data_IF_234817866260
#
_entry.id   IF_234817866260
#
_cell.length_a   1.000
_cell.length_b   1.000
_cell.length_c   1.000
_cell.angle_alpha   90.00
_cell.angle_beta   90.00
_cell.angle_gamma   90.00
#
_symmetry.space_group_name_H-M   'P 1'
#
loop_
_entity.id
_entity.type
_entity.pdbx_description
1 polymer ?
#
# COMPACT_ATOMS: atom_id res chain seq x y z
N UNK A 1 20.53 -11.11 4.30
CA UNK A 1 19.50 -10.00 2.87
C UNK A 1 18.54 -10.67 2.62
N UNK A 2 17.11 -11.08 3.56
CA UNK A 2 16.57 -11.59 3.34
C UNK A 2 15.24 -11.66 3.02
N UNK A 3 14.82 -10.34 2.65
CA UNK A 3 13.41 -10.07 1.76
C UNK A 3 13.22 -10.13 0.23
N UNK A 4 13.26 -11.39 -0.52
CA UNK A 4 12.68 -11.36 -1.73
C UNK A 4 11.89 -10.09 -1.89
N UNK A 5 12.14 -9.05 -1.99
CA UNK A 5 10.60 -8.33 -2.38
C UNK A 5 10.88 -8.24 -3.96
N UNK A 6 11.81 -9.01 -4.93
CA UNK A 6 11.53 -8.85 -6.42
C UNK A 6 11.92 -10.29 -6.45
N UNK A 7 11.16 -10.79 -7.49
CA UNK A 7 11.40 -12.31 -7.88
C UNK A 7 12.86 -12.54 -8.27
N UNK A 8 13.49 -13.36 -7.99
CA UNK A 8 15.12 -13.92 -8.35
C UNK A 8 14.89 -14.57 -9.59
N UNK A 9 14.05 -15.26 -10.34
CA UNK A 9 13.72 -16.34 -11.43
C UNK A 9 12.42 -16.20 -11.67
N UNK A 10 12.41 -15.82 -12.76
CA UNK A 10 11.34 -15.48 -13.67
C UNK A 10 11.07 -16.69 -14.74
N UNK A 11 10.25 -17.60 -15.17
CA UNK A 11 9.99 -18.66 -16.28
C UNK A 11 8.85 -18.11 -17.44
N UNK A 12 9.39 -18.59 -18.42
CA UNK A 12 8.70 -18.02 -19.61
C UNK A 12 7.45 -19.35 -20.02
N UNK A 13 6.14 -18.58 -19.68
CA UNK A 13 4.85 -19.68 -20.01
C UNK A 13 4.86 -20.01 -21.48
N UNK A 14 5.10 -18.57 -22.92
CA UNK A 14 5.05 -19.95 -23.65
C UNK A 14 5.98 -20.50 -24.20
N UNK A 15 7.34 -20.55 -23.47
CA UNK A 15 8.49 -21.38 -23.97
C UNK A 15 8.71 -22.72 -23.28
N UNK A 16 7.44 -23.14 -22.57
CA UNK A 16 7.42 -24.25 -21.88
C UNK A 16 8.58 -23.97 -20.52
N UNK A 17 7.84 -22.46 -19.98
CA UNK A 17 8.63 -22.35 -18.37
C UNK A 17 9.89 -21.85 -18.28
N UNK A 18 10.59 -22.22 -19.71
CA UNK A 18 12.35 -21.70 -20.19
C UNK A 18 12.17 -20.50 -18.91
N UNK A 19 13.80 -20.27 -18.65
CA UNK A 19 14.29 -19.57 -18.07
C UNK A 19 14.34 -18.19 -18.33
N UNK A 20 14.74 -17.07 -18.00
CA UNK A 20 14.20 -15.68 -18.64
C UNK A 20 15.40 -15.19 -17.46
N UNK A 21 16.15 -14.39 -18.56
CA UNK A 21 17.62 -13.40 -18.07
C UNK A 21 17.37 -12.18 -17.74
N UNK A 22 17.65 -11.79 -16.87
CA UNK A 22 17.50 -10.00 -16.44
C UNK A 22 18.10 -9.10 -17.67
N UNK A 23 17.45 -8.16 -17.95
CA UNK A 23 18.16 -7.51 -18.41
C UNK A 23 17.88 -5.83 -18.63
N UNK A 24 18.72 -5.20 -18.00
CA UNK A 24 18.96 -3.29 -17.99
C UNK A 24 17.90 -3.04 -19.35
N UNK A 25 17.41 -2.14 -19.04
CA UNK A 25 16.90 -2.03 -20.72
C UNK A 25 15.35 -0.08 -20.03
N UNK A 26 15.95 1.14 -20.11
CA UNK A 26 15.28 1.96 -19.82
C UNK A 26 15.05 2.41 -18.45
N UNK A 27 16.26 2.63 -17.83
CA UNK A 27 16.68 2.89 -16.25
C UNK A 27 16.07 1.56 -15.62
N UNK A 28 15.12 0.53 -15.61
CA UNK A 28 15.12 -0.96 -14.66
C UNK A 28 15.07 -2.17 -15.67
N UNK A 29 15.19 -3.21 -14.85
CA UNK A 29 15.45 -4.38 -14.82
C UNK A 29 14.43 -5.38 -15.28
N UNK A 30 14.38 -6.27 -16.42
CA UNK A 30 13.44 -6.81 -16.94
C UNK A 30 13.83 -8.46 -17.32
N UNK A 31 12.76 -9.28 -17.33
CA UNK A 31 12.98 -10.41 -17.52
C UNK A 31 12.71 -10.74 -18.75
N UNK A 32 13.38 -11.17 -19.32
CA UNK A 32 14.03 -11.60 -20.89
C UNK A 32 13.85 -13.27 -21.51
N UNK A 33 12.88 -13.21 -22.56
CA UNK A 33 13.24 -14.99 -22.63
C UNK A 33 14.48 -14.63 -24.24
N UNK A 34 15.01 -15.77 -23.67
CA UNK A 34 15.85 -15.55 -25.33
C UNK A 34 15.33 -16.27 -26.44
N UNK A 35 14.25 -17.29 -26.44
CA UNK A 35 13.93 -17.83 -27.23
C UNK A 35 12.39 -16.75 -28.14
N UNK A 36 11.42 -16.77 -27.03
CA UNK A 36 10.10 -16.01 -28.01
C UNK A 36 10.39 -14.28 -28.11
N UNK A 37 11.75 -14.10 -26.99
CA UNK A 37 11.93 -12.46 -27.11
C UNK A 37 10.99 -11.82 -25.75
N UNK A 38 9.36 -12.31 -25.44
CA UNK A 38 8.67 -12.14 -24.31
C UNK A 38 10.05 -11.28 -23.75
N UNK A 39 8.90 -10.10 -23.20
CA UNK A 39 9.35 -9.66 -21.42
C UNK A 39 7.96 -9.82 -20.77
N UNK A 40 8.99 -9.95 -19.04
CA UNK A 40 8.16 -9.55 -18.05
C UNK A 40 8.95 -8.30 -17.14
N UNK A 41 8.04 -8.06 -16.67
CA UNK A 41 8.56 -6.77 -15.50
C UNK A 41 9.18 -7.69 -14.50
N UNK A 42 10.14 -6.94 -13.97
CA UNK A 42 10.90 -7.27 -12.36
C UNK A 42 10.10 -7.10 -11.27
N UNK A 43 8.99 -5.96 -11.22
CA UNK A 43 7.85 -5.07 -10.59
C UNK A 43 6.97 -6.11 -10.56
N UNK A 44 6.49 -7.50 -11.73
CA UNK A 44 5.76 -8.05 -11.33
C UNK A 44 5.28 -8.12 -9.78
N UNK A 45 4.02 -8.76 -9.28
CA UNK A 45 3.36 -9.19 -7.76
C UNK A 45 4.33 -7.80 -7.18
N UNK A 46 4.68 -6.43 -7.32
CA UNK A 46 5.14 -5.60 -6.51
C UNK A 46 3.45 -4.45 -6.62
N UNK A 47 3.83 -3.60 -5.80
CA UNK A 47 2.75 -2.31 -6.07
C UNK A 47 3.03 -1.53 -7.08
N UNK A 48 4.55 -1.43 -7.79
CA UNK A 48 4.39 -1.54 -8.67
C UNK A 48 4.56 -1.37 -10.00
N UNK A 49 3.92 -2.59 -10.12
CA UNK A 49 3.79 -3.25 -11.32
C UNK A 49 2.42 -2.40 -12.08
N UNK A 50 2.97 -2.26 -13.49
CA UNK A 50 1.99 -1.66 -14.77
C UNK A 50 2.32 0.12 -14.11
N UNK A 51 3.05 0.48 -13.29
CA UNK A 51 3.15 1.59 -13.22
C UNK A 51 3.68 2.87 -14.32
N UNK A 52 3.50 3.78 -14.54
CA UNK A 52 4.12 4.93 -15.28
C UNK A 52 5.30 5.87 -14.42
N UNK A 53 5.02 6.05 -12.84
CA UNK A 53 5.48 6.74 -12.52
C UNK A 53 6.86 6.31 -11.90
N UNK A 54 8.31 7.14 -11.98
CA UNK A 54 9.11 6.49 -11.66
C UNK A 54 9.04 6.19 -10.23
N UNK A 55 9.91 5.00 -9.56
CA UNK A 55 10.42 4.33 -8.44
C UNK A 55 10.67 5.46 -7.29
N UNK A 56 11.60 6.27 -7.48
CA UNK A 56 11.91 7.41 -6.48
C UNK A 56 10.88 8.20 -6.45
N UNK A 57 10.08 8.85 -7.35
CA UNK A 57 8.61 9.70 -7.13
C UNK A 57 7.78 8.73 -6.43
N UNK A 58 7.53 7.81 -6.31
CA UNK A 58 6.66 6.88 -5.40
C UNK A 58 7.03 6.46 -4.08
N UNK A 59 8.40 6.06 -4.02
CA UNK A 59 9.00 6.06 -2.66
C UNK A 59 8.59 7.46 -2.04
N UNK A 60 9.30 8.73 -2.18
CA UNK A 60 8.95 10.20 -1.87
C UNK A 60 7.27 10.10 -1.73
N UNK A 61 6.40 9.71 -2.66
CA UNK A 61 5.14 9.55 -2.53
C UNK A 61 4.56 8.79 -1.17
N UNK A 62 5.31 7.78 -0.97
CA UNK A 62 5.16 6.71 0.22
C UNK A 62 5.25 7.56 1.81
N UNK A 63 6.86 8.30 1.43
CA UNK A 63 6.99 9.02 2.74
C UNK A 63 6.13 10.12 2.94
N UNK A 64 5.97 10.61 1.76
CA UNK A 64 4.88 12.00 2.02
C UNK A 64 3.65 11.40 2.81
N UNK A 65 2.94 10.96 2.31
CA UNK A 65 1.53 10.03 2.78
C UNK A 65 2.21 9.49 4.11
N UNK A 66 3.47 8.79 4.72
CA UNK A 66 3.19 8.56 5.81
C UNK A 66 3.52 9.92 7.38
N UNK A 67 4.04 10.61 6.70
CA UNK A 67 4.39 12.00 7.39
C UNK A 67 2.86 13.02 7.22
N UNK A 68 2.00 12.18 7.03
CA UNK A 68 0.55 12.69 7.00
C UNK A 68 0.31 14.15 5.43
N UNK A 69 1.16 14.27 4.96
CA UNK A 69 1.44 15.56 3.86
C UNK A 69 0.32 15.90 3.39
N UNK A 70 -0.03 16.54 2.71
CA UNK A 70 -1.57 16.83 1.80
C UNK A 70 -1.35 16.96 0.99
N UNK A 71 -2.42 16.14 -0.09
CA UNK A 71 -1.93 15.37 -1.39
C UNK A 71 -1.60 16.71 -2.24
N UNK A 72 -1.65 18.15 -1.91
CA UNK A 72 -1.52 19.45 -3.09
C UNK A 72 -0.33 19.35 -2.78
N UNK A 73 0.35 19.49 -1.41
CA UNK A 73 1.94 19.53 -1.03
C UNK A 73 2.55 18.17 -1.97
N UNK A 74 2.28 17.09 -1.64
CA UNK A 74 3.12 15.90 -2.01
C UNK A 74 3.13 16.19 -3.30
N UNK A 75 1.93 16.11 -4.30
CA UNK A 75 1.62 16.11 -5.98
C UNK A 75 2.65 17.30 -6.06
N UNK A 76 3.04 18.56 -5.26
CA UNK A 76 3.82 19.67 -5.34
C UNK A 76 5.58 18.92 -5.68
N UNK A 77 5.83 18.08 -4.30
CA UNK A 77 6.57 17.88 -3.88
C UNK A 77 7.45 16.56 -5.25
N UNK A 78 6.54 16.16 -6.02
CA UNK A 78 6.69 14.73 -6.97
C UNK A 78 6.93 15.19 -8.14
N UNK A 79 6.24 16.75 -8.24
CA UNK A 79 6.16 17.33 -9.82
C UNK A 79 5.40 16.52 -10.42
N UNK A 80 4.03 16.27 -10.12
CA UNK A 80 2.76 16.05 -11.23
C UNK A 80 2.25 16.52 -11.17
N UNK A 81 2.11 16.77 -12.14
CA UNK A 81 0.87 17.52 -13.05
C UNK A 81 -0.82 16.88 -13.32
N UNK A 82 -0.87 15.73 -12.47
CA UNK A 82 -1.95 14.99 -12.45
C UNK A 82 -2.69 14.79 -10.59
N UNK A 83 -3.75 15.61 -10.44
CA UNK A 83 -4.26 15.71 -9.01
C UNK A 83 -4.71 14.42 -8.61
N UNK A 84 -5.31 13.35 -9.78
CA UNK A 84 -6.02 11.91 -10.03
C UNK A 84 -5.13 10.90 -9.78
N UNK A 85 -3.52 11.09 -10.43
CA UNK A 85 -2.79 10.30 -9.78
C UNK A 85 -2.63 10.31 -8.30
N UNK A 86 -1.68 11.39 -7.78
CA UNK A 86 -1.75 11.59 -6.72
C UNK A 86 -3.04 11.30 -5.60
N UNK A 87 -4.27 11.55 -5.90
CA UNK A 87 -5.33 10.92 -4.98
C UNK A 87 -5.55 9.83 -5.19
N UNK A 88 -5.09 8.46 -6.35
CA UNK A 88 -5.06 7.14 -6.58
C UNK A 88 -4.17 6.16 -5.78
N UNK A 89 -2.44 7.10 -5.79
CA UNK A 89 -1.65 6.39 -4.49
C UNK A 89 -2.31 6.36 -2.99
N UNK A 90 -2.83 7.79 -3.07
CA UNK A 90 -3.27 7.53 -1.55
C UNK A 90 -4.52 7.02 -1.22
N UNK A 91 -5.53 6.86 -1.95
CA UNK A 91 -6.44 5.63 -2.02
C UNK A 91 -5.89 4.26 -1.69
N UNK A 92 -4.51 3.83 -2.81
CA UNK A 92 -4.54 2.50 -2.80
C UNK A 92 -3.40 2.06 -1.57
N UNK A 93 -2.85 3.47 -1.04
CA UNK A 93 -1.47 2.77 0.31
C UNK A 93 -2.42 2.86 1.11
N UNK A 94 -3.98 3.29 1.24
CA UNK A 94 -4.60 3.76 2.36
C UNK A 94 -5.39 2.48 2.77
N UNK A 95 -5.29 1.42 1.29
CA UNK A 95 -6.26 0.50 0.89
C UNK A 95 -5.15 -1.02 1.67
N UNK A 96 -3.84 -0.44 1.07
CA UNK A 96 -2.92 -2.11 1.32
C UNK A 96 -2.81 -1.56 3.13
N UNK A 97 -2.71 -0.66 3.41
CA UNK A 97 -2.68 -0.45 5.37
C UNK A 97 -3.80 -1.02 6.09
N UNK A 98 -4.73 -0.78 5.28
CA UNK A 98 -5.99 -1.67 6.00
C UNK A 98 -5.72 -2.90 5.75
N UNK A 99 -5.81 -3.80 4.76
CA UNK A 99 -5.54 -4.71 4.65
C UNK A 99 -4.26 -5.29 5.71
N UNK A 100 -2.98 -4.37 5.66
CA UNK A 100 -2.15 -4.90 6.50
C UNK A 100 -2.62 -5.44 7.46
N UNK A 101 -3.04 -4.16 8.33
CA UNK A 101 -3.59 -4.15 9.96
C UNK A 101 -4.42 -5.14 9.91
N UNK A 102 -5.34 -5.67 9.07
CA UNK A 102 -6.43 -6.77 9.13
C UNK A 102 -5.60 -7.72 9.27
N UNK A 103 -4.88 -8.14 8.43
CA UNK A 103 -4.42 -9.44 8.20
C UNK A 103 -3.51 -9.86 9.23
N UNK A 104 -3.01 -8.50 9.76
CA UNK A 104 -1.73 -8.53 10.87
C UNK A 104 -2.44 -9.34 12.24
N UNK A 105 -3.80 -9.65 12.34
CA UNK A 105 -4.30 -10.13 13.24
C UNK A 105 -4.27 -9.26 14.56
N UNK A 106 -5.18 -8.64 15.06
CA UNK A 106 -4.94 -8.01 16.78
C UNK A 106 -5.29 -9.33 17.50
N UNK A 107 -3.69 -9.64 18.33
CA UNK A 107 -3.85 -10.48 19.21
C UNK A 107 -4.92 -10.23 20.14
N UNK A 108 -5.82 -11.05 20.98
CA UNK A 108 -6.49 -10.70 21.89
C UNK A 108 -5.71 -9.80 23.24
N UNK A 109 -5.74 -8.37 23.06
CA UNK A 109 -5.69 -7.64 23.98
C UNK A 109 -6.12 -7.61 25.11
N UNK A 110 -5.27 -7.13 26.23
CA UNK A 110 -5.16 -7.67 27.77
C UNK A 110 -5.56 -8.74 27.79
N UNK A 111 -4.59 -9.37 29.07
CA UNK A 111 -4.65 -10.01 30.29
C UNK A 111 -5.70 -10.03 31.32
N UNK A 112 -6.00 -11.22 32.45
CA UNK A 112 -6.62 -10.66 33.33
C UNK A 112 -5.56 -9.86 34.09
N UNK A 113 -6.12 -8.12 34.82
CA UNK A 113 -5.21 -7.57 35.62
C UNK A 113 -4.78 -6.45 34.37
N UNK A 114 -4.98 -6.53 33.15
CA UNK A 114 -4.28 -5.21 32.30
C UNK A 114 -5.42 -4.66 32.10
N UNK A 115 -5.00 -3.05 32.05
CA UNK A 115 -5.38 -1.79 31.71
C UNK A 115 -5.59 -1.86 30.24
N UNK A 116 -7.01 -2.00 29.52
CA UNK A 116 -7.13 -1.18 28.25
C UNK A 116 -7.90 0.11 28.21
N UNK A 117 -7.46 0.80 27.78
CA UNK A 117 -8.40 2.19 27.13
C UNK A 117 -9.01 1.69 26.21
N UNK A 118 -10.22 1.82 25.72
CA UNK A 118 -11.67 1.77 24.46
C UNK A 118 -11.73 3.54 24.32
N UNK A 119 -11.65 3.72 23.09
CA UNK A 119 -12.07 4.96 22.04
C UNK A 119 -12.94 4.99 21.46
N UNK A 120 -14.21 5.11 21.09
CA UNK A 120 -15.56 4.87 20.07
C UNK A 120 -15.04 6.74 19.56
N UNK A 121 -14.94 5.94 18.01
CA UNK A 121 -14.81 7.28 16.71
C UNK A 121 -16.10 7.07 16.06
N UNK A 122 -17.22 7.90 16.05
CA UNK A 122 -18.57 8.10 14.93
C UNK A 122 -17.77 8.61 13.76
N UNK A 123 -17.77 8.29 12.96
CA UNK A 123 -17.63 8.39 11.15
C UNK A 123 -19.12 8.40 10.48
N UNK A 124 -18.84 10.04 10.15
CA UNK A 124 -20.08 9.98 9.34
C UNK A 124 -19.59 11.50 8.34
N UNK A 125 -20.01 10.95 6.86
CA UNK A 125 -19.78 11.99 6.06
C UNK A 125 -21.41 12.32 5.30
N UNK A 126 -21.29 13.92 5.28
CA UNK A 126 -22.72 14.43 4.39
C UNK A 126 -21.92 14.58 3.25
N UNK A 127 -23.47 14.29 2.11
CA UNK A 127 -22.71 14.94 0.71
C UNK A 127 -22.73 16.29 0.45
N UNK A 128 -21.24 16.65 0.35
CA UNK A 128 -20.72 18.15 0.44
C UNK A 128 -21.17 19.17 1.46
N UNK A 129 -21.21 18.08 2.94
CA UNK A 129 -20.97 18.81 4.57
C UNK A 129 -22.63 19.68 4.43
N UNK A 130 -23.44 19.05 3.34
CA UNK A 130 -25.08 19.74 3.28
C UNK A 130 -26.01 18.30 3.38
N UNK A 131 -27.33 18.60 4.03
CA UNK A 131 -28.31 17.37 3.84
C UNK A 131 -27.98 16.20 4.36
N UNK A 132 -28.87 15.27 4.54
CA UNK A 132 -29.79 14.33 5.04
C UNK A 132 -28.46 13.35 5.92
N UNK A 133 -27.95 13.18 6.56
CA UNK A 133 -26.85 12.16 7.38
C UNK A 133 -27.51 10.50 6.71
N UNK A 134 -26.74 10.22 6.24
CA UNK A 134 -26.66 8.64 5.45
C UNK A 134 -26.51 7.83 5.45
N UNK A 135 -24.78 7.47 6.34
CA UNK A 135 -24.78 6.69 6.99
C UNK A 135 -23.89 6.96 8.09
N UNK A 136 -23.79 6.28 9.41
CA UNK A 136 -22.76 6.35 10.35
C UNK A 136 -22.22 5.33 10.33
N UNK A 137 -20.59 5.22 11.09
CA UNK A 137 -19.76 4.30 11.06
C UNK A 137 -19.21 4.02 12.31
N UNK A 138 -19.51 3.36 13.44
CA UNK A 138 -18.64 3.20 14.50
C UNK A 138 -17.61 2.46 14.24
N UNK A 139 -16.22 3.08 15.01
CA UNK A 139 -15.33 2.65 15.11
C UNK A 139 -14.87 2.55 16.55
N UNK A 140 -14.56 1.20 16.86
CA UNK A 140 -13.90 1.16 18.22
C UNK A 140 -12.82 0.42 18.29
N UNK A 141 -11.89 1.36 19.21
CA UNK A 141 -10.43 0.95 18.69
C UNK A 141 -9.89 0.57 20.54
N UNK A 142 -9.02 -0.23 20.52
CA UNK A 142 -8.33 0.21 21.95
C UNK A 142 -7.35 -0.17 22.18
N UNK A 143 -6.64 0.02 23.01
CA UNK A 143 -4.84 0.11 23.27
C UNK A 143 -4.88 -0.44 24.92
N UNK A 144 -3.91 -1.01 24.92
CA UNK A 144 -3.06 -2.04 26.10
C UNK A 144 -2.11 -0.95 26.62
N UNK A 145 -2.64 -0.19 27.99
CA UNK A 145 -1.46 0.69 28.15
C UNK A 145 -0.17 -0.21 28.64
N UNK A 146 -0.01 -1.26 28.55
CA UNK A 146 1.58 -1.66 28.81
C UNK A 146 2.09 -2.41 27.83
N UNK A 147 1.37 -3.08 26.90
CA UNK A 147 2.14 -3.80 26.00
C UNK A 147 2.02 -2.88 24.55
N UNK A 148 1.28 -1.45 24.43
CA UNK A 148 1.00 -1.40 23.41
C UNK A 148 0.00 -1.73 22.30
N UNK A 149 -0.42 -3.01 22.48
CA UNK A 149 -0.89 -3.79 21.12
C UNK A 149 -2.81 -2.85 20.86
N UNK A 150 -3.24 -2.92 20.09
CA UNK A 150 -3.91 -2.59 19.62
C UNK A 150 -5.08 -3.19 18.77
N UNK A 151 -6.69 -2.95 19.14
CA UNK A 151 -7.10 -3.46 18.24
C UNK A 151 -7.95 -2.41 17.70
N UNK A 152 -8.80 -2.34 16.11
CA UNK A 152 -9.76 -1.63 15.59
C UNK A 152 -10.49 -2.57 15.07
N UNK A 153 -11.95 -2.43 15.43
CA UNK A 153 -13.04 -3.27 15.26
C UNK A 153 -14.09 -2.32 14.38
N UNK A 154 -14.88 -1.95 13.39
CA UNK A 154 -15.98 -1.28 12.48
C UNK A 154 -17.35 -2.17 12.75
#
# INVERSE_FOLDING_TARGET
MENNLVEDKCRCITCNYKKMKLKFSSGLYKWKCSKCKGSESVLKRTLFYKSKMKLTAFLDLIYFWSVNLTQTSARNEINTKSKQTTQKWFDKLKGLTYDIMKDLKPQKIGVVGSIVEIDESLFSKRKYNVGRLVRRVWIVGGIDIRTRDTFFVK
#
